data_IF_830008001747
#
_entry.id   IF_830008001747
#
_cell.length_a   1.000
_cell.length_b   1.000
_cell.length_c   1.000
_cell.angle_alpha   90.00
_cell.angle_beta   90.00
_cell.angle_gamma   90.00
#
_symmetry.space_group_name_H-M   'P 1'
#
loop_
_entity.id
_entity.type
_entity.pdbx_description
1 polymer ?
#
# COMPACT_ATOMS: atom_id res chain seq x y z
N UNK A 1 8.09 5.96 -0.50
CA UNK A 1 8.44 4.64 0.41
C UNK A 1 9.56 3.89 0.08
N UNK A 2 10.73 3.26 0.47
CA UNK A 2 11.76 2.60 0.34
C UNK A 2 11.20 1.28 0.75
N UNK A 3 10.95 0.50 -0.10
CA UNK A 3 10.03 -1.14 -0.42
C UNK A 3 11.21 -2.02 0.61
N UNK A 4 12.55 -1.50 0.78
CA UNK A 4 13.27 -2.24 0.74
C UNK A 4 13.16 -1.91 2.55
N UNK A 5 12.85 -1.39 3.45
CA UNK A 5 12.45 -0.80 4.51
C UNK A 5 10.86 -1.56 5.22
N UNK A 6 10.14 -2.06 4.09
CA UNK A 6 8.76 -2.30 4.55
C UNK A 6 8.83 -3.20 5.74
N UNK A 7 9.77 -4.83 5.45
CA UNK A 7 9.54 -5.98 6.43
C UNK A 7 10.08 -5.12 8.08
N UNK A 8 11.14 -4.37 7.60
CA UNK A 8 11.46 -3.85 8.77
C UNK A 8 10.74 -2.83 9.87
N UNK A 9 10.04 -1.97 9.25
CA UNK A 9 8.69 -1.26 9.71
C UNK A 9 7.51 -2.76 10.40
N UNK A 10 7.34 -3.40 9.30
CA UNK A 10 6.43 -4.21 9.64
C UNK A 10 6.43 -5.03 10.60
N UNK A 11 8.28 -5.51 11.38
CA UNK A 11 8.68 -6.02 12.38
C UNK A 11 9.00 -5.33 13.70
N UNK A 12 8.88 -4.05 13.68
CA UNK A 12 9.05 -2.95 14.45
C UNK A 12 7.43 -2.62 15.14
N UNK A 13 6.31 -2.68 14.51
CA UNK A 13 5.03 -2.73 14.23
C UNK A 13 4.63 -3.64 15.12
N UNK A 14 5.38 -5.06 14.82
CA UNK A 14 5.05 -6.02 15.30
C UNK A 14 5.39 -6.42 17.07
N UNK A 15 6.78 -5.17 17.28
CA UNK A 15 7.43 -5.29 18.47
C UNK A 15 6.37 -4.03 19.33
N UNK A 16 6.00 -3.17 18.76
CA UNK A 16 5.52 -2.38 19.79
C UNK A 16 4.24 -3.00 20.30
N UNK A 17 3.22 -3.97 19.48
CA UNK A 17 1.97 -4.61 19.64
C UNK A 17 2.03 -5.64 20.90
N UNK A 18 3.47 -5.96 20.86
CA UNK A 18 4.08 -6.72 22.01
C UNK A 18 4.67 -5.69 23.29
N UNK A 19 5.34 -5.37 22.92
CA UNK A 19 5.62 -4.26 24.13
C UNK A 19 4.41 -3.14 25.08
N UNK A 20 4.06 -2.47 24.03
CA UNK A 20 3.02 -1.80 24.84
C UNK A 20 1.98 -2.05 25.37
N UNK A 21 1.59 -1.24 26.62
CA UNK A 21 0.33 -1.78 27.48
C UNK A 21 -0.75 -1.33 26.53
N UNK A 22 -1.80 -2.46 27.09
CA UNK A 22 -3.29 -1.84 26.57
C UNK A 22 -3.47 -0.88 27.35
N UNK A 23 -4.31 0.44 26.91
CA UNK A 23 -4.53 1.39 27.57
C UNK A 23 -6.11 1.15 27.57
N UNK A 24 -6.88 1.56 28.74
CA UNK A 24 -8.31 1.63 28.85
C UNK A 24 -8.48 3.21 28.85
N UNK A 25 -9.52 3.69 28.36
CA UNK A 25 -10.66 5.13 28.19
C UNK A 25 -12.13 4.71 27.72
N UNK A 26 -12.75 4.77 28.65
CA UNK A 26 -14.15 4.82 29.13
C UNK A 26 -14.82 3.07 28.88
N UNK A 27 -14.37 2.28 29.46
CA UNK A 27 -14.04 1.04 29.43
C UNK A 27 -14.23 0.26 28.12
N UNK A 28 -13.30 0.85 26.79
CA UNK A 28 -12.89 0.79 25.82
C UNK A 28 -11.30 -0.15 25.72
N UNK A 29 -10.82 -1.06 25.85
CA UNK A 29 -9.62 -1.40 25.72
C UNK A 29 -8.59 -1.20 24.03
N UNK A 30 -8.58 0.03 24.35
CA UNK A 30 -7.09 0.44 22.98
C UNK A 30 -6.00 -0.03 23.14
N UNK A 31 -5.59 -0.85 22.06
CA UNK A 31 -4.27 -1.48 22.15
C UNK A 31 -3.45 -1.13 20.72
N UNK A 32 -2.23 -1.10 20.75
CA UNK A 32 -1.13 -0.85 19.87
C UNK A 32 -1.74 -1.04 18.14
N UNK A 33 -2.15 -2.43 18.19
CA UNK A 33 -2.70 -3.09 16.98
C UNK A 33 -3.91 -2.32 16.33
N UNK A 34 -4.82 -2.04 17.49
CA UNK A 34 -6.56 -1.31 17.13
C UNK A 34 -5.98 0.04 16.81
N UNK A 35 -5.16 0.93 17.08
CA UNK A 35 -5.03 2.18 16.38
C UNK A 35 -4.06 2.11 15.32
N UNK A 36 -3.15 1.27 14.97
CA UNK A 36 -2.68 0.87 13.77
C UNK A 36 -3.62 0.58 12.47
N UNK A 37 -4.12 -0.43 13.00
CA UNK A 37 -5.33 -0.97 12.20
C UNK A 37 -6.56 0.54 11.41
N UNK A 38 -6.67 1.23 13.06
CA UNK A 38 -7.39 2.69 12.47
C UNK A 38 -6.79 3.37 11.36
N UNK A 39 -5.91 3.59 11.87
CA UNK A 39 -4.29 4.63 10.91
C UNK A 39 -4.51 3.74 10.06
N UNK A 40 -4.63 2.80 9.28
CA UNK A 40 -4.23 2.41 8.21
C UNK A 40 -5.31 2.48 6.98
N UNK A 41 -6.09 2.18 7.63
CA UNK A 41 -8.02 2.37 7.46
C UNK A 41 -8.08 3.70 6.95
N UNK A 42 -8.24 4.51 7.80
CA UNK A 42 -8.21 6.03 7.28
C UNK A 42 -7.06 6.20 6.04
N UNK A 43 -5.90 6.32 6.21
CA UNK A 43 -5.28 6.34 4.99
C UNK A 43 -5.34 5.34 3.42
N UNK A 44 -5.78 4.38 3.83
CA UNK A 44 -6.45 3.60 2.48
C UNK A 44 -7.10 4.46 1.80
N UNK A 45 -8.62 4.59 2.81
CA UNK A 45 -9.78 5.27 2.60
C UNK A 45 -9.54 7.28 1.84
N UNK A 46 -8.23 7.50 2.74
CA UNK A 46 -7.95 9.23 2.23
C UNK A 46 -7.52 8.87 0.68
N UNK A 47 -6.44 7.99 0.88
CA UNK A 47 -5.97 7.35 -0.45
C UNK A 47 -6.73 7.45 -1.58
N UNK A 48 -8.34 6.68 -1.74
CA UNK A 48 -9.19 6.66 -2.32
C UNK A 48 -10.06 7.83 -2.63
N UNK A 49 -10.01 8.76 -1.84
CA UNK A 49 -10.65 9.81 -2.03
C UNK A 49 -9.83 10.36 -2.98
N UNK A 50 -8.71 10.80 -2.42
CA UNK A 50 -7.38 11.37 -3.44
C UNK A 50 -7.30 11.07 -4.94
N UNK A 51 -7.32 9.37 -5.14
CA UNK A 51 -7.45 9.31 -6.50
C UNK A 51 -8.62 9.69 -7.36
N UNK A 52 -9.74 9.23 -6.77
CA UNK A 52 -10.79 10.38 -7.28
C UNK A 52 -11.47 11.23 -7.26
N UNK A 53 -10.89 12.01 -6.46
CA UNK A 53 -10.54 13.45 -6.93
C UNK A 53 -9.71 13.94 -7.58
N UNK A 54 -8.56 13.75 -8.22
CA UNK A 54 -7.47 13.37 -8.95
C UNK A 54 -7.94 12.92 -10.11
N UNK A 55 -8.89 11.62 -10.73
CA UNK A 55 -9.37 11.44 -11.76
C UNK A 55 -10.39 12.80 -11.77
N UNK A 56 -11.44 13.37 -11.32
CA UNK A 56 -11.97 14.40 -11.48
C UNK A 56 -11.19 15.65 -11.85
N UNK A 57 -10.07 15.97 -11.28
CA UNK A 57 -9.42 17.11 -11.22
C UNK A 57 -8.65 16.94 -13.26
N UNK A 58 -8.90 15.24 -13.32
CA UNK A 58 -8.29 15.26 -14.71
C UNK A 58 -8.68 15.93 -16.17
N UNK A 59 -10.28 15.69 -15.80
CA UNK A 59 -10.95 16.17 -16.41
C UNK A 59 -11.20 17.84 -16.87
N UNK A 60 -10.64 18.42 -15.64
CA UNK A 60 -10.39 20.01 -15.90
C UNK A 60 -8.69 20.88 -15.80
N UNK A 61 -7.59 19.62 -15.55
CA UNK A 61 -6.48 20.43 -15.33
C UNK A 61 -6.07 19.51 -16.93
N UNK A 62 -6.85 19.01 -17.67
CA UNK A 62 -6.11 18.98 -19.19
C UNK A 62 -6.16 20.06 -19.77
N UNK A 63 -7.02 21.75 -19.07
CA UNK A 63 -6.49 22.97 -19.48
C UNK A 63 -5.62 23.57 -18.86
N UNK A 64 -4.81 22.85 -17.58
CA UNK A 64 -3.78 23.51 -17.16
C UNK A 64 -2.56 23.06 -17.36
N UNK A 65 -2.61 21.30 -17.59
CA UNK A 65 -1.31 20.13 -17.89
C UNK A 65 -0.58 20.78 -19.26
N UNK A 66 -1.49 22.05 -19.76
CA UNK A 66 -0.33 21.84 -21.26
C UNK A 66 0.68 22.69 -20.98
N UNK A 67 1.44 23.14 -19.57
CA UNK A 67 2.45 23.64 -19.64
C UNK A 67 3.31 22.94 -18.74
N UNK A 68 3.10 21.28 -18.54
CA UNK A 68 4.29 20.40 -17.80
C UNK A 68 4.92 19.53 -18.85
N UNK A 69 6.79 19.62 -18.74
CA UNK A 69 6.77 19.08 -19.66
C UNK A 69 7.07 17.63 -19.55
N UNK A 70 6.99 16.45 -21.18
CA UNK A 70 6.29 15.48 -20.63
C UNK A 70 7.30 14.09 -19.84
N UNK A 71 8.72 14.83 -19.69
CA UNK A 71 9.52 14.32 -18.39
C UNK A 71 8.87 14.34 -17.32
N UNK A 72 8.15 15.79 -16.96
CA UNK A 72 7.59 16.14 -15.34
C UNK A 72 6.64 15.27 -15.24
N UNK A 73 5.97 14.46 -16.12
CA UNK A 73 4.91 13.91 -16.21
C UNK A 73 4.90 12.71 -15.71
N UNK A 74 5.93 12.21 -16.68
CA UNK A 74 6.61 10.67 -16.53
C UNK A 74 6.87 10.27 -15.11
N UNK A 75 7.98 11.44 -14.80
CA UNK A 75 8.73 11.88 -13.02
C UNK A 75 7.66 11.35 -11.98
N UNK A 76 6.36 12.16 -12.06
CA UNK A 76 5.56 12.05 -11.17
C UNK A 76 4.64 10.66 -11.12
N UNK A 77 4.08 10.39 -12.80
CA UNK A 77 3.35 9.15 -12.65
C UNK A 77 4.37 7.79 -12.32
N UNK A 78 5.85 8.24 -12.31
CA UNK A 78 7.01 6.77 -11.52
C UNK A 78 6.67 7.41 -10.17
N UNK A 79 6.88 8.28 -9.35
CA UNK A 79 7.03 8.74 -8.32
C UNK A 79 5.78 8.24 -7.47
N UNK A 80 4.03 7.85 -8.19
CA UNK A 80 3.58 7.60 -7.52
C UNK A 80 3.05 6.11 -7.74
N UNK A 81 3.31 5.44 -8.94
CA UNK A 81 3.76 4.20 -8.95
C UNK A 81 4.77 3.58 -8.10
N UNK A 82 5.82 3.92 -7.92
CA UNK A 82 6.49 3.65 -6.62
C UNK A 82 6.09 3.55 -4.77
N UNK A 83 5.13 4.82 -4.65
CA UNK A 83 4.57 4.77 -3.52
C UNK A 83 3.16 3.94 -3.39
N UNK A 84 2.52 3.62 -4.38
CA UNK A 84 1.87 2.44 -4.51
C UNK A 84 2.37 0.91 -4.16
N UNK A 85 3.57 0.51 -5.21
CA UNK A 85 3.89 -0.55 -4.77
C UNK A 85 4.45 -0.93 -3.62
N UNK A 86 5.43 0.23 -2.74
CA UNK A 86 5.93 0.70 -1.38
C UNK A 86 5.06 0.24 -0.51
N UNK A 87 3.81 0.72 -0.61
CA UNK A 87 2.45 0.14 0.13
C UNK A 87 1.69 -0.98 -0.12
N UNK A 88 1.79 -1.65 -0.96
CA UNK A 88 1.29 -3.15 -1.09
C UNK A 88 2.29 -3.70 -0.87
N UNK A 89 3.24 -3.73 -0.60
CA UNK A 89 4.61 -4.50 0.08
C UNK A 89 4.36 -4.26 1.71
N UNK A 90 4.25 -3.30 1.92
CA UNK A 90 4.23 -2.58 3.65
C UNK A 90 2.90 -3.45 3.77
N UNK A 91 1.60 -3.62 3.58
CA UNK A 91 1.00 -3.90 3.81
C UNK A 91 0.51 -5.52 3.82
N UNK A 92 1.38 -5.76 2.55
CA UNK A 92 1.51 -7.65 2.40
C UNK A 92 2.38 -8.05 3.87
N UNK A 93 3.73 -7.31 4.48
CA UNK A 93 4.32 -7.68 5.67
C UNK A 93 3.71 -7.78 6.59
N UNK A 94 2.91 -6.54 7.12
CA UNK A 94 1.78 -6.27 8.05
C UNK A 94 0.92 -6.87 8.09
N UNK A 95 0.40 -8.04 7.32
CA UNK A 95 -0.14 -9.30 6.75
C UNK A 95 0.33 -10.33 7.72
N UNK A 96 1.80 -10.97 7.03
CA UNK A 96 2.32 -11.48 7.58
C UNK A 96 2.75 -11.74 8.97
N UNK A 97 2.70 -10.76 9.32
CA UNK A 97 2.81 -10.37 11.10
C UNK A 97 1.76 -10.43 11.71
N UNK A 98 0.18 -10.89 11.32
CA UNK A 98 -1.07 -11.06 12.12
C UNK A 98 -1.68 -9.79 12.21
N UNK A 99 -0.78 -8.43 11.59
CA UNK A 99 -1.25 -6.90 12.32
C UNK A 99 -2.18 -6.98 11.39
N UNK A 100 -2.47 -7.43 10.39
CA UNK A 100 -4.25 -6.98 9.71
C UNK A 100 -5.01 -8.32 9.96
N UNK A 101 -6.31 -7.75 9.26
CA UNK A 101 -7.51 -9.11 9.79
C UNK A 101 -7.23 -9.81 8.02
N UNK A 102 -7.72 -10.70 8.23
CA UNK A 102 -8.32 -11.33 6.35
C UNK A 102 -9.02 -10.33 5.67
N UNK A 103 -9.89 -9.88 5.95
CA UNK A 103 -10.90 -8.53 5.76
C UNK A 103 -10.31 -7.76 4.81
N UNK A 104 -9.39 -7.14 5.84
CA UNK A 104 -8.54 -6.25 5.23
C UNK A 104 -7.45 -6.64 3.63
N UNK A 105 -7.05 -7.33 3.96
CA UNK A 105 -6.09 -8.42 2.47
C UNK A 105 -6.89 -8.63 1.47
N UNK A 106 -8.56 -9.08 1.83
CA UNK A 106 -9.27 -8.82 0.64
C UNK A 106 -9.30 -8.10 -0.22
N UNK A 107 -9.87 -7.08 0.97
CA UNK A 107 -9.91 -5.70 0.05
C UNK A 107 -9.08 -5.12 -0.39
N UNK A 108 -7.72 -5.39 -0.09
CA UNK A 108 -6.48 -4.32 -0.86
C UNK A 108 -6.60 -5.71 -2.09
N UNK A 109 -6.48 -6.88 -1.99
CA UNK A 109 -6.26 -7.63 -3.48
C UNK A 109 -7.60 -7.05 -4.44
N UNK A 110 -8.82 -6.85 -3.97
CA UNK A 110 -9.62 -6.85 -4.86
C UNK A 110 -9.60 -5.41 -5.78
N UNK A 111 -8.90 -4.81 -4.68
CA UNK A 111 -8.30 -3.03 -5.41
C UNK A 111 -7.36 -3.13 -6.41
N UNK A 112 -6.18 -4.70 -5.99
CA UNK A 112 -5.00 -4.52 -6.91
C UNK A 112 -5.78 -5.41 -8.36
N UNK A 113 -6.29 -6.13 -8.25
CA UNK A 113 -7.00 -6.76 -9.24
C UNK A 113 -7.91 -5.83 -10.01
N UNK A 114 -8.78 -5.09 -9.51
CA UNK A 114 -9.75 -4.40 -10.07
C UNK A 114 -10.95 -5.45 -10.60
N UNK A 115 -12.46 -4.94 -11.15
CA UNK A 115 -12.68 -5.29 -11.87
C UNK A 115 -13.00 -6.06 -12.91
N UNK A 116 -11.78 -7.47 -12.49
CA UNK A 116 -11.62 -8.38 -13.79
C UNK A 116 -11.45 -7.83 -15.10
N UNK A 117 -10.39 -7.24 -15.07
CA UNK A 117 -9.33 -6.57 -16.10
C UNK A 117 -7.84 -6.96 -16.30
N UNK A 118 -7.15 -7.62 -16.76
CA UNK A 118 -5.87 -8.17 -16.56
C UNK A 118 -5.21 -6.91 -15.97
N UNK A 119 -4.21 -7.03 -15.24
CA UNK A 119 -3.05 -5.67 -14.63
C UNK A 119 -2.63 -5.79 -15.85
N UNK A 120 -2.49 -4.43 -15.35
CA UNK A 120 -1.65 -3.74 -17.21
C UNK A 120 0.06 -4.38 -16.51
N UNK A 121 0.32 -4.51 -18.38
CA UNK A 121 2.27 -5.41 -17.80
C UNK A 121 2.92 -4.96 -16.60
N UNK A 122 3.16 -3.39 -16.89
CA UNK A 122 3.65 -2.75 -16.20
C UNK A 122 3.37 -2.85 -14.33
N UNK A 123 1.97 -3.47 -13.79
CA UNK A 123 1.83 -3.65 -12.40
C UNK A 123 2.14 -5.23 -12.09
N UNK A 124 2.71 -5.47 -13.12
CA UNK A 124 3.35 -7.14 -12.62
C UNK A 124 4.81 -6.67 -12.54
N UNK A 125 4.97 -7.15 -11.01
CA UNK A 125 6.46 -7.38 -10.71
C UNK A 125 7.17 -8.45 -10.96
N UNK A 126 8.09 -8.43 -12.00
CA UNK A 126 8.79 -10.08 -12.56
C UNK A 126 9.41 -10.30 -11.64
N UNK A 127 9.62 -11.44 -11.44
CA UNK A 127 10.42 -12.29 -10.18
C UNK A 127 11.71 -11.72 -11.09
N UNK A 128 12.86 -11.48 -9.84
CA UNK A 128 14.34 -11.59 -10.68
C UNK A 128 14.38 -12.64 -10.44
N UNK A 129 15.54 -12.76 -11.79
CA UNK A 129 16.18 -13.59 -12.19
C UNK A 129 16.85 -15.10 -10.68
N UNK A 130 17.51 -14.36 -9.90
CA UNK A 130 17.38 -15.09 -8.62
C UNK A 130 16.67 -15.84 -7.75
N UNK A 131 15.21 -15.56 -8.33
CA UNK A 131 13.88 -16.01 -7.96
C UNK A 131 13.89 -17.19 -8.30
N UNK A 132 13.90 -17.26 -9.71
CA UNK A 132 13.83 -18.49 -10.80
C UNK A 132 14.43 -19.99 -10.04
N UNK A 133 15.93 -19.20 -10.34
CA UNK A 133 16.86 -20.27 -9.85
C UNK A 133 16.86 -21.39 -8.52
N UNK A 134 16.13 -20.48 -7.61
CA UNK A 134 15.56 -21.47 -6.71
C UNK A 134 14.52 -22.11 -6.57
N UNK A 135 13.67 -22.07 -7.54
CA UNK A 135 12.69 -23.43 -7.79
C UNK A 135 13.19 -24.62 -9.16
N UNK A 136 14.10 -24.49 -9.56
CA UNK A 136 14.53 -25.96 -10.06
C UNK A 136 15.36 -26.63 -9.66
N UNK A 137 15.85 -26.42 -8.45
CA UNK A 137 16.98 -27.17 -7.81
C UNK A 137 15.54 -27.87 -6.40
N UNK A 138 14.38 -28.03 -6.49
CA UNK A 138 13.22 -28.85 -5.76
C UNK A 138 12.28 -29.44 -6.34
#
# INVERSE_FOLDING_TARGET
MEPIYCEMYANFCSHLASELPDLSMDNEKINFKKLLLNKCQEEFERGERQQKEANKVDEAEAKVEVNLSNEEREQRRTKERMRMLGNIRLIGELYKKKMLTERIMHECIKKLIGQGQYPDEEDVEYPDDEDMASKEES
#
